data_IF_249012768090
#
_entry.id   IF_249012768090
#
_cell.length_a   1.000
_cell.length_b   1.000
_cell.length_c   1.000
_cell.angle_alpha   90.00
_cell.angle_beta   90.00
_cell.angle_gamma   90.00
#
_symmetry.space_group_name_H-M   'P 1'
#
loop_
_entity.id
_entity.type
_entity.pdbx_description
1 polymer ?
#
# COMPACT_ATOMS: atom_id res chain seq x y z
N UNK A 1 -14.48 -11.92 4.03
CA UNK A 1 -14.81 -9.79 4.85
C UNK A 1 -13.58 -9.86 4.81
N UNK A 2 -12.90 -8.69 4.38
CA UNK A 2 -11.40 -7.95 4.82
C UNK A 2 -11.20 -7.22 5.75
N UNK A 3 -10.72 -7.82 6.60
CA UNK A 3 -10.06 -6.42 7.99
C UNK A 3 -9.88 -4.57 7.44
N UNK A 4 -9.87 -4.61 6.24
CA UNK A 4 -9.57 -3.02 6.14
C UNK A 4 -10.48 -2.58 5.53
N UNK A 5 -11.85 -3.40 5.33
CA UNK A 5 -13.16 -3.17 4.45
C UNK A 5 -13.87 -2.11 6.30
N UNK A 6 -13.50 -2.83 7.36
CA UNK A 6 -14.21 -2.56 8.37
C UNK A 6 -13.93 -1.19 9.30
N UNK A 7 -12.88 -0.44 8.76
CA UNK A 7 -12.01 0.31 9.37
C UNK A 7 -12.65 1.76 9.00
N UNK A 8 -12.86 2.97 9.37
CA UNK A 8 -13.40 4.22 9.02
C UNK A 8 -11.80 4.74 8.29
N UNK A 9 -11.97 5.97 8.14
CA UNK A 9 -11.19 6.92 7.29
C UNK A 9 -9.86 7.34 8.47
N UNK A 10 -10.57 7.26 9.76
CA UNK A 10 -9.35 7.49 10.83
C UNK A 10 -8.57 6.49 11.19
N UNK A 11 -9.47 5.73 10.92
CA UNK A 11 -8.50 4.12 11.47
C UNK A 11 -7.21 3.91 10.05
N UNK A 12 -8.08 4.41 9.08
CA UNK A 12 -6.93 4.10 7.69
C UNK A 12 -5.84 4.87 7.81
N UNK A 13 -6.46 6.12 7.88
CA UNK A 13 -5.35 7.24 8.15
C UNK A 13 -4.10 7.29 9.16
N UNK A 14 -4.54 6.23 10.61
CA UNK A 14 -3.78 5.70 11.55
C UNK A 14 -2.52 5.01 11.13
N UNK A 15 -3.21 3.97 10.53
CA UNK A 15 -2.27 2.70 10.33
C UNK A 15 -1.77 3.18 9.12
N UNK A 16 -1.79 4.07 7.97
CA UNK A 16 -0.75 4.82 7.00
C UNK A 16 0.11 5.24 8.14
N UNK A 17 -0.18 6.31 9.09
CA UNK A 17 0.69 7.04 9.49
C UNK A 17 1.97 6.35 10.64
N UNK A 18 1.51 4.58 11.07
CA UNK A 18 2.31 4.09 11.86
C UNK A 18 3.06 2.95 10.66
N UNK A 19 2.85 3.15 9.30
CA UNK A 19 3.71 1.81 8.92
C UNK A 19 4.67 2.85 8.01
N UNK A 20 4.44 4.12 8.25
CA UNK A 20 5.75 4.89 7.74
C UNK A 20 7.02 4.95 8.35
N UNK A 21 6.57 3.99 9.47
CA UNK A 21 7.95 3.68 10.68
C UNK A 21 8.51 2.04 10.31
N UNK A 22 7.63 1.67 9.51
CA UNK A 22 8.12 0.31 8.75
C UNK A 22 9.02 0.47 7.35
N UNK A 23 9.81 -0.74 6.91
CA UNK A 23 10.86 -0.71 6.02
C UNK A 23 9.62 -0.72 4.37
N UNK A 24 10.33 0.31 3.58
CA UNK A 24 9.64 0.68 2.14
C UNK A 24 8.53 -0.13 1.56
N UNK A 25 9.53 -1.79 1.72
CA UNK A 25 8.42 -2.78 0.97
C UNK A 25 7.27 -2.83 2.06
N UNK A 26 6.73 -2.70 2.87
CA UNK A 26 5.93 -3.02 3.53
C UNK A 26 5.11 -2.10 3.35
N UNK A 27 5.33 -0.55 3.37
CA UNK A 27 4.42 0.60 2.58
C UNK A 27 4.05 0.47 1.68
N UNK A 28 4.77 -0.53 0.11
CA UNK A 28 4.53 -0.66 -0.56
C UNK A 28 3.60 -1.69 -0.57
N UNK A 29 3.71 -2.60 0.00
CA UNK A 29 2.51 -3.73 0.27
C UNK A 29 0.92 -3.08 0.55
N UNK A 30 0.84 -2.44 1.67
CA UNK A 30 -0.24 -1.29 2.24
C UNK A 30 -0.56 -0.64 1.20
N UNK A 31 0.20 -0.31 0.65
CA UNK A 31 -0.68 0.87 -0.57
C UNK A 31 -1.13 0.00 -1.63
N UNK A 32 -0.82 -0.85 -2.38
CA UNK A 32 -1.70 -1.52 -3.37
C UNK A 32 -2.53 -2.00 -2.67
N UNK A 33 -2.85 -2.84 -0.99
CA UNK A 33 -4.33 -3.40 -0.63
C UNK A 33 -5.24 -2.53 -0.44
N UNK A 34 -4.65 -0.94 -0.19
CA UNK A 34 -5.55 -0.09 0.05
C UNK A 34 -5.97 0.65 -1.21
N UNK A 35 -5.52 0.69 -2.32
CA UNK A 35 -5.70 1.13 -3.59
C UNK A 35 -6.60 -0.08 -3.86
N UNK A 36 -6.39 -1.09 -3.53
CA UNK A 36 -7.80 -2.02 -4.15
C UNK A 36 -8.95 -1.75 -3.94
N UNK A 37 -8.75 -1.89 -2.94
CA UNK A 37 -10.20 -1.22 -1.93
C UNK A 37 -10.88 0.31 -1.84
N UNK A 38 -10.43 0.92 -2.72
CA UNK A 38 -10.79 2.16 -3.19
C UNK A 38 -10.58 3.44 -2.10
N UNK A 39 -9.27 3.38 -1.23
CA UNK A 39 -8.72 4.27 -0.43
C UNK A 39 -7.49 4.78 -0.97
N UNK A 40 -7.48 5.18 -2.81
CA UNK A 40 -6.68 5.96 -3.83
C UNK A 40 -6.08 7.40 -3.06
N UNK A 41 -6.93 8.15 -2.68
CA UNK A 41 -6.94 9.35 -2.54
C UNK A 41 -6.02 9.82 -1.11
N UNK A 42 -6.13 8.64 -0.38
CA UNK A 42 -5.46 8.68 1.31
C UNK A 42 -4.26 7.96 1.50
N UNK A 43 -3.91 7.41 -0.03
CA UNK A 43 -2.34 6.33 0.09
C UNK A 43 -1.08 7.19 -0.54
N UNK A 44 -1.83 8.34 -0.73
CA UNK A 44 -0.29 9.40 -1.56
C UNK A 44 0.48 9.55 -0.36
N UNK A 45 0.44 9.70 0.72
CA UNK A 45 1.60 9.83 1.87
C UNK A 45 2.41 8.43 1.60
N UNK A 46 1.89 7.52 1.54
CA UNK A 46 2.70 6.17 1.50
C UNK A 46 3.06 6.08 0.23
N UNK A 47 2.76 6.74 -0.89
CA UNK A 47 3.78 6.43 -2.45
C UNK A 47 4.80 7.32 -2.12
N UNK A 48 4.25 8.90 -2.06
CA UNK A 48 5.82 9.32 -1.54
C UNK A 48 6.93 9.28 -0.47
N UNK A 49 6.70 8.24 -0.12
CA UNK A 49 7.31 7.64 1.04
C UNK A 49 8.50 6.57 0.43
N UNK A 50 8.10 6.01 -0.78
CA UNK A 50 8.89 5.26 -1.65
C UNK A 50 9.92 6.35 -2.42
N UNK A 51 11.02 5.41 -2.67
CA UNK A 51 12.20 5.60 -3.93
C UNK A 51 11.92 4.52 -5.02
N UNK A 52 11.43 5.66 -6.01
CA UNK A 52 10.76 5.24 -7.51
C UNK A 52 11.62 4.48 -7.92
N UNK A 53 12.85 4.40 -7.72
CA UNK A 53 14.30 3.49 -8.30
C UNK A 53 14.25 2.03 -7.54
N UNK A 54 13.13 2.00 -6.52
CA UNK A 54 13.75 0.57 -6.03
C UNK A 54 12.41 -0.05 -5.75
N UNK A 55 12.26 -1.48 -6.49
CA UNK A 55 11.49 -2.45 -6.70
C UNK A 55 11.43 -3.49 -5.82
N UNK A 56 10.45 -4.42 -5.55
CA UNK A 56 9.71 -4.83 -4.50
C UNK A 56 9.61 -6.52 -5.10
N UNK A 57 10.20 -7.81 -5.31
CA UNK A 57 10.17 -8.38 -5.57
C UNK A 57 9.18 -9.51 -4.92
N UNK A 58 8.08 -9.41 -5.07
CA UNK A 58 6.65 -10.05 -4.51
C UNK A 58 5.87 -10.52 -5.50
N UNK A 59 6.05 -11.94 -6.31
CA UNK A 59 5.90 -12.11 -7.21
C UNK A 59 4.37 -12.66 -7.44
N UNK A 60 3.52 -12.86 -5.97
CA UNK A 60 2.53 -13.47 -5.44
C UNK A 60 1.22 -12.29 -5.32
N UNK A 61 2.14 -11.14 -4.66
CA UNK A 61 1.47 -9.95 -4.53
C UNK A 61 1.10 -9.48 -6.06
N UNK A 62 2.25 -9.49 -7.28
CA UNK A 62 1.51 -9.08 -8.48
C UNK A 62 1.01 -10.08 -9.31
N UNK A 63 0.58 -11.10 -9.12
CA UNK A 63 -0.50 -12.03 -9.62
C UNK A 63 -2.07 -12.12 -8.95
N UNK A 64 -2.03 -11.15 -7.47
CA UNK A 64 -3.37 -11.27 -7.22
C UNK A 64 -3.61 -9.38 -7.40
N UNK A 65 -2.77 -7.95 -7.74
CA UNK A 65 -3.32 -7.20 -7.39
C UNK A 65 -2.66 -6.44 -9.20
N UNK A 66 -3.02 -6.19 -9.76
CA UNK A 66 -3.04 -5.92 -11.58
C UNK A 66 -2.34 -4.27 -11.46
N UNK A 67 -2.46 -3.81 -10.41
CA UNK A 67 -1.71 -1.92 -10.13
C UNK A 67 -0.24 -2.36 -9.49
N UNK A 68 0.09 -3.60 -9.16
CA UNK A 68 1.31 -3.93 -8.22
C UNK A 68 2.17 -3.27 -8.96
N UNK A 69 2.62 -2.90 -10.28
CA UNK A 69 3.85 -2.16 -10.39
C UNK A 69 3.67 -0.70 -10.10
N UNK A 70 2.70 -0.10 -10.23
CA UNK A 70 2.78 1.65 -9.30
C UNK A 70 3.03 1.69 -8.18
N UNK A 71 2.80 0.40 -7.52
CA UNK A 71 3.54 0.46 -6.25
C UNK A 71 5.14 -0.22 -5.71
N UNK A 72 5.75 0.08 -7.17
CA UNK A 72 7.07 -0.94 -7.11
C UNK A 72 7.19 -1.85 -7.34
N UNK A 73 6.16 -2.99 -7.46
CA UNK A 73 6.22 -4.39 -7.04
C UNK A 73 6.25 -4.91 -7.91
N UNK A 74 7.16 -6.14 -7.77
CA UNK A 74 7.62 -7.34 -9.35
C UNK A 74 7.41 -8.64 -9.12
#
# INVERSE_FOLDING_TARGET
>A
MSIFKTLDILEISELIRLSLKYPPSTRSLLGVILDEIGYQDITAKLKASLNPLTVYKLPQVRKIFSNSDEWNIV
#
